data_IF_133944330908
#
_entry.id   IF_133944330908
#
_cell.length_a   1.000
_cell.length_b   1.000
_cell.length_c   1.000
_cell.angle_alpha   90.00
_cell.angle_beta   90.00
_cell.angle_gamma   90.00
#
_symmetry.space_group_name_H-M   'P 1'
#
loop_
_entity.id
_entity.type
_entity.pdbx_description
1 polymer ?
#
# COMPACT_ATOMS: atom_id res chain seq x y z
N UNK A 1 15.06 -14.83 23.66
CA UNK A 1 13.79 -13.43 23.12
C UNK A 1 12.70 -13.40 23.89
N UNK A 2 11.96 -12.44 24.47
CA UNK A 2 10.45 -12.75 25.12
C UNK A 2 9.49 -12.27 24.14
N UNK A 3 8.62 -13.36 24.44
CA UNK A 3 7.54 -13.95 23.54
C UNK A 3 6.45 -12.88 24.02
N UNK A 4 6.46 -12.59 25.18
CA UNK A 4 5.57 -11.01 25.57
C UNK A 4 6.11 -9.78 24.84
N UNK A 5 7.03 -9.55 23.70
CA UNK A 5 7.09 -8.69 23.15
C UNK A 5 6.97 -8.79 21.98
N UNK A 6 6.45 -10.05 21.01
CA UNK A 6 5.87 -10.02 19.86
C UNK A 6 4.18 -9.63 19.88
N UNK A 7 3.89 -8.56 18.85
CA UNK A 7 2.80 -7.68 18.80
C UNK A 7 1.44 -8.43 18.56
N UNK A 8 0.58 -8.30 19.34
CA UNK A 8 -0.60 -9.22 19.02
C UNK A 8 -1.42 -8.65 17.51
N UNK A 9 -1.63 -9.97 16.40
CA UNK A 9 -1.74 -9.48 14.93
C UNK A 9 -2.85 -7.99 15.02
N UNK A 10 -3.94 -7.87 16.08
CA UNK A 10 -4.21 -6.58 15.65
C UNK A 10 -3.57 -5.29 16.07
N UNK A 11 -2.57 -5.48 16.74
CA UNK A 11 -1.86 -4.02 16.82
C UNK A 11 -0.30 -4.16 15.81
N UNK A 12 -0.19 -5.14 15.52
CA UNK A 12 0.64 -5.31 14.08
C UNK A 12 -0.42 -4.38 12.53
N UNK A 13 -1.12 -5.18 12.67
CA UNK A 13 -1.95 -4.62 11.67
C UNK A 13 -2.81 -3.30 11.40
N UNK A 14 -2.80 -2.62 13.18
CA UNK A 14 -2.78 -1.12 13.55
C UNK A 14 -1.62 0.01 13.14
N UNK A 15 -0.73 -0.63 13.55
CA UNK A 15 0.89 0.13 12.98
C UNK A 15 1.07 0.04 11.39
N UNK A 16 0.40 -1.22 10.92
CA UNK A 16 0.70 -1.45 9.21
C UNK A 16 -0.29 -0.43 8.90
N UNK A 17 -1.72 0.21 8.90
CA UNK A 17 -2.70 0.72 8.72
C UNK A 17 -1.59 2.60 8.98
N UNK A 18 -1.45 2.71 10.40
CA UNK A 18 -1.00 3.67 10.91
C UNK A 18 0.63 4.64 9.99
N UNK A 19 1.46 3.40 9.80
CA UNK A 19 2.16 3.91 9.09
C UNK A 19 1.99 3.92 7.25
N UNK A 20 1.11 3.21 6.76
CA UNK A 20 0.72 3.44 5.57
C UNK A 20 -0.23 4.75 5.58
N UNK A 21 -0.90 5.53 6.29
CA UNK A 21 -1.94 6.55 6.39
C UNK A 21 -0.61 7.68 6.03
N UNK A 22 0.28 7.67 7.21
CA UNK A 22 1.27 8.43 7.25
C UNK A 22 1.94 8.47 5.82
N UNK A 23 2.60 7.71 5.15
CA UNK A 23 3.68 7.60 3.85
C UNK A 23 2.53 7.50 2.59
N UNK A 24 1.47 7.47 2.63
CA UNK A 24 0.37 8.06 1.66
C UNK A 24 -0.15 9.91 1.64
N UNK A 25 0.06 10.22 2.91
CA UNK A 25 0.05 11.57 2.73
C UNK A 25 0.92 12.01 2.64
N UNK A 26 1.93 11.99 3.25
CA UNK A 26 3.72 12.58 1.89
C UNK A 26 3.50 12.23 0.71
N UNK A 27 3.16 11.20 0.37
CA UNK A 27 2.88 10.86 -1.42
C UNK A 27 2.12 11.45 -1.98
N UNK A 28 0.89 11.77 -1.29
CA UNK A 28 0.54 13.00 -2.47
C UNK A 28 0.89 14.15 -2.33
N UNK A 29 1.23 14.65 -1.17
CA UNK A 29 1.47 16.03 -1.23
C UNK A 29 2.76 15.81 -2.11
N UNK A 30 3.82 14.75 -2.67
CA UNK A 30 4.96 14.93 -3.54
C UNK A 30 4.48 14.80 -5.03
N UNK A 31 3.07 14.27 -4.96
CA UNK A 31 3.17 14.30 -6.21
C UNK A 31 1.84 15.53 -6.38
N UNK A 32 1.68 16.17 -5.93
CA UNK A 32 1.17 17.51 -6.39
C UNK A 32 2.21 18.13 -7.34
N UNK A 33 3.56 18.39 -6.77
CA UNK A 33 4.43 18.86 -7.37
C UNK A 33 5.24 17.68 -8.77
N UNK A 34 4.04 17.19 -9.16
CA UNK A 34 4.74 16.58 -10.43
C UNK A 34 3.65 16.79 -11.26
N UNK A 35 3.07 18.28 -12.17
CA UNK A 35 2.43 18.42 -13.03
C UNK A 35 2.74 17.96 -14.45
N UNK A 36 1.61 17.30 -14.95
CA UNK A 36 1.87 16.37 -16.59
C UNK A 36 2.90 15.04 -16.03
N UNK A 37 3.33 14.71 -14.87
CA UNK A 37 3.89 13.27 -14.90
C UNK A 37 3.15 12.27 -14.22
N UNK A 38 2.12 12.28 -14.63
CA UNK A 38 0.86 11.32 -13.72
C UNK A 38 0.76 10.25 -14.64
N UNK A 39 1.03 8.96 -14.05
CA UNK A 39 0.83 8.11 -14.90
C UNK A 39 0.37 6.37 -13.79
N UNK A 40 -0.62 5.46 -14.42
CA UNK A 40 -1.19 4.50 -13.65
C UNK A 40 -0.76 3.19 -14.62
N UNK A 41 -0.33 2.33 -14.03
CA UNK A 41 -0.32 0.77 -14.30
C UNK A 41 -1.28 -0.03 -13.87
N UNK A 42 -2.40 -0.69 -14.88
CA UNK A 42 -3.24 -1.46 -14.00
C UNK A 42 -2.97 -2.70 -14.69
N UNK A 43 -2.77 -3.75 -13.40
CA UNK A 43 -2.40 -4.78 -13.70
C UNK A 43 -3.92 -5.57 -13.94
N UNK A 44 -3.81 -6.93 -14.16
CA UNK A 44 -5.58 -7.63 -14.38
C UNK A 44 -4.84 -9.40 -14.42
N UNK A 45 -5.00 -10.02 -13.82
CA UNK A 45 -4.41 -11.34 -13.47
C UNK A 45 -5.52 -12.11 -12.75
N UNK A 46 -4.90 -13.43 -13.25
CA UNK A 46 -6.39 -14.48 -12.24
C UNK A 46 -5.22 -15.25 -11.59
N UNK A 47 -5.77 -16.27 -10.34
CA UNK A 47 -4.43 -17.08 -10.10
C UNK A 47 -5.03 -18.29 -10.60
N UNK A 48 -4.91 -19.73 -10.32
CA UNK A 48 -4.60 -21.31 -10.34
C UNK A 48 -6.05 -21.12 -10.12
N UNK A 49 -6.94 -20.86 -9.46
CA UNK A 49 -8.47 -21.28 -9.13
C UNK A 49 -9.20 -20.08 -9.69
N UNK A 50 -8.82 -19.33 -10.24
CA UNK A 50 -9.35 -18.67 -11.25
C UNK A 50 -10.09 -17.36 -10.53
N UNK A 51 -9.52 -17.23 -9.42
CA UNK A 51 -9.83 -15.37 -8.44
C UNK A 51 -8.96 -14.33 -9.42
N UNK A 52 -10.30 -13.82 -9.48
CA UNK A 52 -10.18 -12.80 -10.63
C UNK A 52 -8.89 -11.28 -9.29
N UNK A 53 -7.80 -10.55 -9.85
CA UNK A 53 -6.89 -9.83 -9.33
C UNK A 53 -6.73 -8.56 -9.76
N UNK A 54 -7.13 -7.22 -9.70
CA UNK A 54 -6.37 -6.21 -9.85
C UNK A 54 -5.35 -5.11 -8.65
N UNK A 55 -4.41 -5.15 -9.55
CA UNK A 55 -3.53 -3.90 -9.08
C UNK A 55 -3.43 -2.87 -9.33
N UNK A 56 -3.30 -1.98 -8.64
CA UNK A 56 -2.90 -0.41 -9.48
C UNK A 56 -2.42 0.53 -8.84
N UNK A 57 -1.22 0.85 -9.75
CA UNK A 57 0.31 1.33 -9.50
C UNK A 57 0.14 2.71 -10.35
N UNK A 58 0.27 4.27 -9.29
CA UNK A 58 0.46 5.64 -9.59
C UNK A 58 2.11 5.95 -9.73
N UNK A 59 2.57 6.45 -10.72
CA UNK A 59 4.12 6.89 -10.73
C UNK A 59 3.42 8.29 -11.23
N UNK A 60 4.44 9.17 -10.76
CA UNK A 60 4.65 10.90 -10.54
C UNK A 60 5.88 11.28 -9.89
#
# INVERSE_FOLDING_TARGET
FDDGMIPHRTQLTMKIFEQYRKDHYAMMEKSKHSPGRHCYTFDLWTDRNLDAFGGTTHHF
#
